data_IF_718831143069
#
_entry.id   IF_718831143069
#
_cell.length_a   1.000
_cell.length_b   1.000
_cell.length_c   1.000
_cell.angle_alpha   90.00
_cell.angle_beta   90.00
_cell.angle_gamma   90.00
#
_symmetry.space_group_name_H-M   'P 1'
#
loop_
_entity.id
_entity.type
_entity.pdbx_description
1 polymer ?
#
# COMPACT_ATOMS: atom_id res chain seq x y z
N UNK A 1 28.18 29.14 31.16
CA UNK A 1 28.02 27.78 31.61
C UNK A 1 26.92 27.83 32.04
N UNK A 2 25.64 26.83 31.70
CA UNK A 2 24.67 26.02 32.36
C UNK A 2 23.74 25.53 31.34
N UNK A 3 24.02 24.32 31.56
CA UNK A 3 23.05 23.42 30.19
C UNK A 3 22.97 21.99 29.77
N UNK A 4 23.13 21.32 30.35
CA UNK A 4 23.31 19.88 29.78
C UNK A 4 22.79 18.94 31.52
N UNK A 5 21.78 19.08 31.77
CA UNK A 5 21.52 18.37 33.17
C UNK A 5 19.93 17.50 33.30
N UNK A 6 19.42 17.23 32.47
CA UNK A 6 17.87 17.31 32.56
C UNK A 6 17.40 15.70 31.93
N UNK A 7 18.73 15.05 31.37
CA UNK A 7 18.12 13.94 30.76
C UNK A 7 18.46 12.42 31.18
N UNK A 8 18.85 12.42 32.87
CA UNK A 8 19.51 10.75 33.14
C UNK A 8 19.12 10.94 34.72
N UNK A 9 17.59 10.80 34.56
CA UNK A 9 16.44 10.91 35.66
C UNK A 9 16.30 9.17 35.42
N UNK A 10 16.71 7.98 36.33
CA UNK A 10 15.93 6.88 35.48
C UNK A 10 14.59 6.32 35.45
N UNK A 11 13.77 7.39 36.10
CA UNK A 11 12.46 7.63 36.14
C UNK A 11 11.56 8.06 35.35
N UNK A 12 12.78 8.91 34.32
CA UNK A 12 11.67 9.47 33.57
C UNK A 12 11.62 8.52 32.19
N UNK A 13 12.63 7.66 32.49
CA UNK A 13 12.95 6.38 31.14
C UNK A 13 11.94 4.96 31.44
N UNK A 14 11.72 4.79 33.05
CA UNK A 14 10.49 4.27 32.95
C UNK A 14 9.11 3.79 32.84
N UNK A 15 9.07 5.73 33.53
CA UNK A 15 7.59 6.41 32.68
C UNK A 15 7.32 6.41 31.25
N UNK A 16 8.44 6.53 30.21
CA UNK A 16 8.07 6.53 29.17
C UNK A 16 7.70 5.48 28.13
N UNK A 17 8.59 4.48 28.68
CA UNK A 17 8.84 2.96 28.76
C UNK A 17 7.35 2.43 29.10
N UNK A 18 6.64 2.51 30.47
CA UNK A 18 5.54 1.84 30.62
C UNK A 18 4.40 2.83 29.67
N UNK A 19 4.26 4.16 29.79
CA UNK A 19 2.88 4.69 28.38
C UNK A 19 3.51 3.92 26.98
N UNK A 20 4.41 3.35 26.40
CA UNK A 20 4.37 2.94 25.24
C UNK A 20 3.92 1.86 25.63
N UNK A 21 4.52 0.40 26.57
CA UNK A 21 3.87 -0.23 27.31
C UNK A 21 1.93 -0.07 26.99
N UNK A 22 1.29 0.43 27.82
CA UNK A 22 0.33 0.77 27.96
C UNK A 22 -0.28 0.95 26.74
N UNK A 23 -0.17 2.28 26.03
CA UNK A 23 -0.26 2.03 24.65
C UNK A 23 -0.76 1.25 23.63
N UNK A 24 0.49 0.23 23.51
CA UNK A 24 0.61 -1.37 22.94
C UNK A 24 -0.62 -2.13 23.29
N UNK A 25 -0.67 -2.09 24.68
CA UNK A 25 -1.49 -2.97 25.30
C UNK A 25 -3.45 -2.33 25.14
N UNK A 26 -3.46 -0.95 25.48
CA UNK A 26 -4.80 -0.67 24.97
C UNK A 26 -4.74 -0.53 23.33
N UNK A 27 -3.88 -0.59 22.53
CA UNK A 27 -3.81 -1.33 20.82
C UNK A 27 -4.32 -2.09 20.77
N UNK A 28 -3.93 -3.51 21.19
CA UNK A 28 -3.97 -4.88 21.33
C UNK A 28 -5.61 -4.92 21.69
N UNK A 29 -5.99 -4.55 22.65
CA UNK A 29 -7.20 -4.87 23.69
C UNK A 29 -8.26 -4.03 22.46
N UNK A 30 -7.42 -2.86 22.27
CA UNK A 30 -8.55 -2.26 21.09
C UNK A 30 -9.12 -3.04 20.03
N UNK A 31 -7.99 -3.99 19.80
CA UNK A 31 -8.27 -4.53 18.00
C UNK A 31 -9.29 -5.97 18.85
N UNK A 32 -8.98 -6.15 20.19
CA UNK A 32 -9.75 -7.46 20.34
C UNK A 32 -11.10 -7.25 20.47
N UNK A 33 -11.84 -5.94 20.81
CA UNK A 33 -13.05 -5.80 21.48
C UNK A 33 -13.96 -5.17 20.02
N UNK A 34 -13.34 -5.35 18.88
CA UNK A 34 -13.82 -5.39 17.61
C UNK A 34 -13.78 -6.73 16.60
N UNK A 35 -13.54 -7.52 17.32
CA UNK A 35 -13.76 -8.75 17.13
C UNK A 35 -15.79 -9.25 17.46
N UNK A 36 -16.28 -8.39 18.14
CA UNK A 36 -17.06 -9.19 18.63
C UNK A 36 -18.61 -8.71 18.05
N UNK A 37 -18.38 -8.13 16.63
CA UNK A 37 -19.54 -7.97 15.84
C UNK A 37 -19.96 -9.21 14.77
N UNK A 38 -21.00 -9.10 14.81
CA UNK A 38 -21.53 -10.38 13.76
C UNK A 38 -20.98 -10.67 12.48
N UNK A 39 -19.28 -11.31 12.26
CA UNK A 39 -19.12 -10.80 11.33
C UNK A 39 -19.36 -11.75 9.91
N UNK A 40 -19.44 -11.31 9.28
CA UNK A 40 -20.20 -11.68 7.64
C UNK A 40 -19.34 -12.84 7.38
N UNK A 41 -20.12 -14.13 7.52
CA UNK A 41 -19.62 -15.04 6.75
C UNK A 41 -19.74 -15.62 5.41
N UNK A 42 -18.62 -15.76 4.77
CA UNK A 42 -18.43 -15.73 3.10
C UNK A 42 -18.63 -17.49 2.87
N UNK A 43 -19.86 -18.15 2.17
CA UNK A 43 -19.88 -19.42 1.78
C UNK A 43 -18.69 -19.44 0.08
N UNK A 44 -17.99 -20.82 0.10
CA UNK A 44 -17.79 -21.13 -0.92
C UNK A 44 -18.14 -20.96 -2.18
N UNK A 45 -19.67 -20.93 -2.35
CA UNK A 45 -20.43 -20.42 -3.37
C UNK A 45 -20.68 -18.48 -3.80
N UNK A 46 -20.23 -17.83 -2.74
CA UNK A 46 -19.66 -16.67 -3.07
C UNK A 46 -18.26 -15.62 -2.97
N UNK A 47 -16.96 -17.01 -3.01
CA UNK A 47 -16.15 -17.08 -3.48
C UNK A 47 -15.72 -16.39 -4.78
N UNK A 48 -15.11 -15.10 -4.91
CA UNK A 48 -14.78 -14.09 -6.30
C UNK A 48 -13.29 -13.40 -6.06
N UNK A 49 -13.30 -13.43 -7.23
CA UNK A 49 -11.79 -12.46 -7.21
C UNK A 49 -11.92 -11.11 -6.63
N UNK A 50 -11.47 -10.45 -5.75
CA UNK A 50 -11.40 -9.45 -4.82
C UNK A 50 -12.09 -9.66 -3.54
N UNK A 51 -12.77 -10.72 -3.74
CA UNK A 51 -13.13 -10.87 -1.85
C UNK A 51 -11.97 -10.86 -1.13
N UNK A 52 -12.81 -9.94 0.46
CA UNK A 52 -11.64 -9.72 1.12
C UNK A 52 -12.36 -11.15 2.58
N UNK A 53 -11.13 -11.96 3.02
CA UNK A 53 -11.74 -12.61 3.93
C UNK A 53 -10.66 -12.84 5.38
N UNK A 54 -10.78 -13.21 6.44
CA UNK A 54 -9.97 -13.60 7.40
C UNK A 54 -9.51 -14.46 7.35
N UNK A 55 -8.02 -14.98 7.43
CA UNK A 55 -8.29 -16.46 7.59
C UNK A 55 -6.73 -16.59 8.20
N UNK A 56 -6.49 -17.51 9.26
CA UNK A 56 -5.71 -17.15 10.35
C UNK A 56 -5.84 -15.59 11.63
N UNK A 57 -7.29 -15.08 11.43
CA UNK A 57 -6.80 -13.71 12.09
C UNK A 57 -5.73 -12.45 11.37
N UNK A 58 -5.70 -12.89 10.23
CA UNK A 58 -4.91 -11.70 9.07
C UNK A 58 -6.32 -11.73 8.01
N UNK A 59 -5.91 -10.59 6.94
CA UNK A 59 -6.80 -10.05 6.11
C UNK A 59 -6.24 -10.22 4.65
N UNK A 60 -7.28 -11.31 3.73
CA UNK A 60 -6.57 -11.51 2.81
C UNK A 60 -7.50 -11.17 1.20
N UNK A 61 -7.08 -11.09 0.52
CA UNK A 61 -7.39 -10.30 -0.68
C UNK A 61 -7.41 -11.83 -1.65
N UNK A 62 -8.82 -12.20 -2.45
CA UNK A 62 -8.94 -13.26 -3.60
C UNK A 62 -8.47 -13.04 -4.54
N UNK A 63 -7.22 -13.47 -5.60
CA UNK A 63 -6.91 -12.93 -6.65
C UNK A 63 -7.07 -13.74 -7.54
N UNK A 64 -7.23 -14.78 -7.58
CA UNK A 64 -8.05 -15.72 -8.12
C UNK A 64 -8.88 -16.94 -7.89
N UNK A 65 -9.81 -17.43 -8.01
CA UNK A 65 -10.91 -18.40 -7.38
C UNK A 65 -11.41 -19.42 -8.81
N UNK A 66 -10.34 -20.62 -8.44
CA UNK A 66 -11.26 -21.67 -9.70
C UNK A 66 -11.68 -22.64 -9.20
N UNK A 67 -12.99 -22.63 -9.33
CA UNK A 67 -14.19 -24.21 -9.60
C UNK A 67 -13.66 -25.21 -10.25
N UNK A 68 -13.27 -26.49 -9.05
CA UNK A 68 -13.12 -27.59 -9.89
C UNK A 68 -14.16 -28.53 -9.85
N UNK A 69 -14.70 -29.19 -10.52
CA UNK A 69 -16.16 -30.07 -10.07
C UNK A 69 -15.07 -31.86 -10.88
N UNK A 70 -14.93 -32.44 -9.55
CA UNK A 70 -14.21 -33.44 -10.53
C UNK A 70 -15.33 -34.98 -10.64
N UNK A 71 -15.45 -35.80 -11.25
CA UNK A 71 -16.52 -36.91 -12.09
C UNK A 71 -16.77 -37.45 -10.95
N UNK A 72 -16.00 -37.82 -10.00
CA UNK A 72 -16.63 -38.43 -9.19
C UNK A 72 -15.88 -37.43 -7.53
N UNK A 73 -17.03 -37.01 -6.68
CA UNK A 73 -16.44 -36.69 -5.13
C UNK A 73 -17.02 -35.21 -5.25
N UNK A 74 -16.78 -34.25 -4.00
CA UNK A 74 -17.29 -33.21 -3.88
C UNK A 74 -16.49 -32.13 -4.41
N UNK A 75 -17.61 -30.81 -4.98
CA UNK A 75 -16.48 -29.89 -5.93
C UNK A 75 -16.14 -29.15 -5.20
N UNK A 76 -14.68 -28.77 -5.42
CA UNK A 76 -13.51 -27.83 -4.67
C UNK A 76 -13.11 -26.66 -5.46
N UNK A 77 -12.49 -25.32 -4.40
CA UNK A 77 -12.80 -24.08 -4.52
C UNK A 77 -11.20 -24.28 -4.86
N UNK A 78 -10.22 -24.16 -5.96
CA UNK A 78 -8.80 -23.21 -5.91
C UNK A 78 -8.89 -21.96 -5.55
N UNK A 79 -8.54 -21.24 -4.50
CA UNK A 79 -8.06 -20.12 -3.88
C UNK A 79 -6.76 -19.64 -3.76
N UNK A 80 -6.11 -18.67 -4.95
CA UNK A 80 -5.05 -18.09 -4.94
C UNK A 80 -4.77 -16.72 -4.13
N UNK A 81 -4.74 -16.45 -2.86
CA UNK A 81 -4.89 -15.57 -2.07
C UNK A 81 -3.77 -14.88 -1.46
N UNK A 82 -3.88 -13.22 -1.52
CA UNK A 82 -2.67 -12.09 -0.92
C UNK A 82 -3.17 -12.10 0.28
N UNK A 83 -1.82 -11.75 0.83
CA UNK A 83 -2.33 -11.17 2.75
C UNK A 83 -1.59 -9.79 2.24
N UNK A 84 -2.71 -8.95 2.69
CA UNK A 84 -2.92 -7.52 2.79
C UNK A 84 -2.00 -7.01 3.33
N UNK A 85 -1.39 -7.32 4.62
CA UNK A 85 -0.40 -7.02 5.83
C UNK A 85 0.76 -7.37 5.41
N UNK A 86 1.00 -8.88 4.50
CA UNK A 86 2.69 -9.11 4.30
C UNK A 86 2.73 -9.07 3.41
N UNK A 87 1.93 -9.26 1.83
CA UNK A 87 2.33 -9.07 0.74
C UNK A 87 2.59 -10.34 0.09
N UNK A 88 2.20 -11.51 1.17
CA UNK A 88 2.46 -13.06 0.61
C UNK A 88 1.30 -13.53 0.02
N UNK A 89 1.31 -14.33 -0.68
CA UNK A 89 0.78 -15.62 -1.68
C UNK A 89 0.44 -16.44 -1.12
N UNK A 90 -0.40 -16.75 -0.97
CA UNK A 90 -0.95 -18.32 -0.47
C UNK A 90 -1.90 -19.23 -1.53
N UNK A 91 -1.89 -20.49 -1.93
CA UNK A 91 -2.83 -20.76 -2.22
C UNK A 91 -3.54 -22.01 -1.36
N UNK A 92 -4.71 -21.78 -0.94
CA UNK A 92 -5.40 -23.13 -0.72
C UNK A 92 -6.70 -23.56 -1.45
N UNK A 93 -7.10 -24.61 -0.67
CA UNK A 93 -8.38 -25.36 -1.24
C UNK A 93 -9.39 -25.99 -0.46
N UNK A 94 -10.71 -25.07 -0.83
CA UNK A 94 -11.17 -25.40 -0.32
C UNK A 94 -12.75 -26.13 -0.46
N UNK A 95 -13.26 -26.89 0.14
CA UNK A 95 -14.48 -28.11 -0.10
C UNK A 95 -15.95 -27.41 -0.36
N UNK A 96 -17.25 -27.25 -1.30
CA UNK A 96 -17.99 -27.13 -1.31
C UNK A 96 -18.77 -26.96 -0.27
N UNK A 97 -19.30 -26.25 -0.02
CA UNK A 97 -20.08 -26.03 1.85
C UNK A 97 -19.23 -25.35 3.20
N UNK A 98 -18.01 -25.10 2.46
CA UNK A 98 -16.85 -24.38 3.85
C UNK A 98 -16.89 -23.40 3.63
N UNK A 99 -16.80 -22.61 4.64
CA UNK A 99 -16.84 -21.14 4.92
C UNK A 99 -15.80 -20.22 5.38
N UNK A 100 -15.98 -18.91 4.79
CA UNK A 100 -14.30 -18.01 5.68
C UNK A 100 -15.83 -17.09 5.95
N UNK A 101 -14.73 -16.40 7.37
CA UNK A 101 -15.43 -15.00 7.81
C UNK A 101 -14.77 -14.11 7.00
N UNK A 102 -15.84 -12.65 6.40
CA UNK A 102 -15.23 -11.67 5.66
C UNK A 102 -14.87 -10.36 6.13
N UNK A 103 -13.60 -9.90 5.51
CA UNK A 103 -13.03 -9.10 6.13
C UNK A 103 -13.77 -8.05 6.46
N UNK A 104 -14.00 -6.71 6.84
CA UNK A 104 -14.61 -6.01 6.73
C UNK A 104 -13.35 -5.20 6.07
N UNK A 105 -13.77 -4.57 4.81
CA UNK A 105 -12.72 -3.32 5.09
C UNK A 105 -13.48 -2.46 4.22
N UNK A 106 -12.51 -1.34 4.57
CA UNK A 106 -13.23 0.51 3.95
C UNK A 106 -12.86 0.83 3.30
N UNK A 107 -12.71 1.57 2.02
CA UNK A 107 -11.78 2.48 1.26
C UNK A 107 -12.24 3.74 1.65
N UNK A 108 -10.80 4.42 1.99
CA UNK A 108 -11.13 6.07 2.43
C UNK A 108 -9.84 6.76 1.55
N UNK A 109 -10.09 8.01 1.88
CA UNK A 109 -9.54 9.05 1.29
C UNK A 109 -8.24 9.75 2.30
N UNK A 110 -7.09 9.06 1.49
CA UNK A 110 -5.65 9.90 2.10
C UNK A 110 -5.17 10.73 1.14
N UNK A 111 -4.89 12.03 2.04
CA UNK A 111 -3.73 12.91 1.43
C UNK A 111 -1.69 12.06 2.05
N UNK A 112 -1.09 12.29 1.17
CA UNK A 112 0.27 11.68 1.31
C UNK A 112 0.51 13.44 1.89
N UNK A 113 1.41 12.99 2.63
CA UNK A 113 2.27 13.86 4.17
C UNK A 113 3.61 13.74 3.55
N UNK A 114 3.76 12.93 3.85
CA UNK A 114 5.64 12.65 3.72
C UNK A 114 5.83 11.31 4.45
N UNK A 115 7.19 10.87 3.57
CA UNK A 115 7.86 9.72 4.00
C UNK A 115 8.32 9.33 5.39
N UNK A 116 8.26 8.77 6.24
CA UNK A 116 9.19 8.43 7.46
C UNK A 116 9.92 6.98 7.56
N UNK A 117 10.74 7.12 8.61
CA UNK A 117 11.70 5.76 8.73
C UNK A 117 10.77 4.46 8.70
N UNK A 118 9.85 4.71 9.31
CA UNK A 118 8.27 3.44 9.71
C UNK A 118 7.59 3.58 8.42
N UNK A 119 7.54 4.52 7.61
CA UNK A 119 6.85 4.36 6.06
C UNK A 119 6.35 5.57 5.77
N UNK A 120 5.16 5.20 4.91
CA UNK A 120 4.45 6.44 4.18
C UNK A 120 3.25 7.19 5.29
N UNK A 121 3.80 8.69 5.21
CA UNK A 121 2.40 8.81 6.72
C UNK A 121 1.28 9.57 5.55
N UNK A 122 0.25 9.71 6.09
CA UNK A 122 -1.20 9.95 5.42
C UNK A 122 -1.98 10.64 6.11
N UNK A 123 -2.76 11.65 5.60
CA UNK A 123 -3.83 12.51 6.55
C UNK A 123 -5.49 11.77 5.76
N UNK A 124 -6.25 11.71 6.71
CA UNK A 124 -7.20 10.89 6.30
C UNK A 124 -8.31 12.23 6.21
N UNK A 125 -9.10 12.60 4.63
CA UNK A 125 -9.64 13.76 4.41
C UNK A 125 -10.80 14.04 4.97
N UNK A 126 -11.38 12.78 5.69
CA UNK A 126 -13.00 12.86 6.57
C UNK A 126 -12.77 13.65 7.89
N UNK A 127 -11.96 13.02 8.81
CA UNK A 127 -11.30 12.95 10.27
C UNK A 127 -9.90 13.94 10.36
N UNK A 128 -9.35 14.07 9.53
CA UNK A 128 -8.09 15.30 9.92
C UNK A 128 -6.75 14.10 10.57
N UNK A 129 -7.12 12.58 10.65
CA UNK A 129 -6.35 12.07 11.49
C UNK A 129 -5.15 11.38 10.76
N UNK A 130 -3.72 11.29 11.16
CA UNK A 130 -2.70 10.86 10.66
C UNK A 130 -2.46 9.64 10.82
N UNK A 131 -2.49 8.90 9.87
CA UNK A 131 -2.29 7.49 10.06
C UNK A 131 -0.83 7.34 9.35
N UNK A 132 -0.28 5.94 9.59
CA UNK A 132 1.12 5.48 8.70
C UNK A 132 1.10 4.07 8.04
N UNK A 133 1.04 4.31 7.22
CA UNK A 133 1.73 2.68 6.08
C UNK A 133 2.98 2.67 6.27
N UNK A 134 2.83 1.36 6.43
CA UNK A 134 4.27 0.45 6.24
C UNK A 134 4.88 0.40 4.61
N UNK A 135 5.59 0.36 4.64
CA UNK A 135 6.55 0.71 3.00
C UNK A 135 5.86 -0.82 2.44
N UNK A 136 6.20 -1.99 2.95
CA UNK A 136 5.64 -3.16 2.75
C UNK A 136 4.36 -3.55 1.80
N UNK A 137 3.56 -2.58 2.95
CA UNK A 137 1.90 -2.86 2.30
C UNK A 137 2.12 -1.38 1.31
N UNK A 138 2.56 -0.49 1.22
CA UNK A 138 2.45 0.31 0.10
C UNK A 138 2.91 -0.29 -1.38
N UNK A 139 4.23 -0.96 -1.12
CA UNK A 139 4.65 -1.64 -1.99
C UNK A 139 5.79 -0.74 -3.02
N UNK A 140 5.47 -0.93 -4.53
CA UNK A 140 5.60 -0.20 -5.66
C UNK A 140 4.91 1.06 -6.08
N UNK A 141 3.51 0.86 -5.24
CA UNK A 141 2.50 1.95 -5.29
C UNK A 141 3.44 3.18 -4.77
N UNK A 142 4.43 2.74 -3.35
CA UNK A 142 4.83 4.10 -3.02
C UNK A 142 6.38 5.02 -3.59
N UNK A 143 6.62 4.40 -5.13
CA UNK A 143 8.07 5.03 -5.90
C UNK A 143 7.16 6.72 -6.45
N UNK A 144 5.94 6.44 -6.99
CA UNK A 144 5.90 7.81 -7.70
C UNK A 144 4.82 8.58 -7.02
N UNK A 145 4.58 8.46 -5.53
CA UNK A 145 3.96 9.41 -4.51
C UNK A 145 4.75 10.89 -4.92
N UNK A 146 3.66 11.87 -5.21
CA UNK A 146 3.79 13.26 -5.08
C UNK A 146 3.57 13.77 -3.59
N UNK A 147 3.70 14.97 -3.28
CA UNK A 147 3.77 15.33 -1.73
C UNK A 147 2.14 16.02 -2.22
N UNK A 148 1.07 16.06 -0.90
CA UNK A 148 -0.56 16.11 -0.84
C UNK A 148 -1.02 15.41 -2.25
N UNK A 149 -0.58 14.48 -2.69
CA UNK A 149 -1.54 13.14 -3.75
C UNK A 149 -2.25 12.60 -3.01
N UNK A 150 -3.88 12.77 -3.37
CA UNK A 150 -4.75 11.74 -2.72
C UNK A 150 -5.03 10.81 -3.29
N UNK A 151 -4.58 9.68 -2.13
CA UNK A 151 -4.87 8.15 -2.74
C UNK A 151 -5.59 7.30 -2.06
N UNK A 152 -6.28 6.05 -2.50
CA UNK A 152 -7.58 5.66 -2.23
C UNK A 152 -6.32 4.78 -1.06
N UNK A 153 -6.83 4.56 0.12
CA UNK A 153 -6.37 3.60 1.25
C UNK A 153 -7.31 2.38 1.62
N UNK A 154 -7.09 1.34 2.11
CA UNK A 154 -7.31 0.54 2.14
C UNK A 154 -7.52 0.31 3.42
N UNK A 155 -8.38 0.30 4.65
CA UNK A 155 -8.65 0.16 6.09
C UNK A 155 -9.43 -0.87 6.32
N UNK A 156 -8.78 -1.89 7.67
CA UNK A 156 -8.95 -2.98 8.42
C UNK A 156 -9.68 -2.58 9.41
N UNK A 157 -10.99 -2.25 9.75
CA UNK A 157 -10.78 -1.59 11.28
C UNK A 157 -10.61 -0.21 11.42
N UNK A 158 -9.57 -0.15 11.72
CA UNK A 158 -8.92 1.18 11.72
C UNK A 158 -7.51 1.20 11.75
N UNK A 159 -7.02 0.52 10.92
CA UNK A 159 -5.66 0.13 10.01
C UNK A 159 -5.67 0.02 9.00
N UNK A 160 -5.00 0.87 8.52
CA UNK A 160 -4.28 0.96 7.07
C UNK A 160 -3.71 -0.26 6.33
N UNK A 161 -4.13 -0.92 5.79
CA UNK A 161 -3.39 -2.00 5.15
C UNK A 161 -3.11 -2.37 3.65
N UNK A 162 -3.76 -1.19 3.34
CA UNK A 162 -3.06 -0.76 1.62
C UNK A 162 -3.20 0.20 0.97
N UNK A 163 -2.83 0.57 -0.20
CA UNK A 163 -2.44 1.46 -1.03
C UNK A 163 -2.95 1.43 -2.17
N UNK A 164 -3.65 2.66 -2.74
CA UNK A 164 -3.72 2.46 -4.43
C UNK A 164 -3.75 3.91 -4.51
N UNK A 165 -2.39 4.21 -5.11
CA UNK A 165 -1.67 5.27 -5.58
C UNK A 165 -3.10 6.07 -6.84
N UNK A 166 -2.84 7.15 -7.29
CA UNK A 166 -3.27 7.83 -8.58
C UNK A 166 -2.46 6.87 -9.84
N UNK A 167 -3.42 7.10 -11.00
CA UNK A 167 -2.71 5.99 -11.47
C UNK A 167 -1.89 6.96 -12.56
N UNK A 168 -1.63 7.94 -12.28
CA UNK A 168 -0.59 9.06 -13.12
C UNK A 168 -0.50 10.10 -12.10
N UNK A 169 0.88 10.49 -11.93
CA UNK A 169 2.01 11.43 -11.77
C UNK A 169 2.72 12.36 -12.88
N UNK A 170 2.33 13.62 -12.04
CA UNK A 170 3.15 14.46 -13.08
C UNK A 170 4.56 15.03 -12.28
N UNK A 171 5.58 14.42 -12.72
CA UNK A 171 6.58 15.49 -11.98
C UNK A 171 8.21 15.79 -12.87
N UNK A 172 8.71 16.83 -12.16
CA UNK A 172 9.62 17.43 -13.20
C UNK A 172 10.88 16.43 -12.84
N UNK A 173 11.60 16.81 -14.31
CA UNK A 173 12.59 16.32 -14.67
C UNK A 173 13.85 16.61 -13.87
N UNK A 174 14.47 16.18 -13.34
CA UNK A 174 15.92 16.91 -12.63
C UNK A 174 17.32 16.60 -13.24
N UNK A 175 16.87 15.42 -13.64
CA UNK A 175 18.59 14.71 -15.00
C UNK A 175 18.14 14.38 -15.85
N UNK A 176 18.87 14.59 -16.92
CA UNK A 176 18.85 13.58 -17.76
C UNK A 176 19.91 13.83 -19.01
N UNK A 177 20.61 12.45 -19.81
CA UNK A 177 21.57 12.65 -20.30
C UNK A 177 20.88 13.25 -21.84
N UNK A 178 22.02 14.12 -22.13
CA UNK A 178 22.10 14.85 -23.42
C UNK A 178 22.51 13.91 -24.49
N UNK A 179 21.23 13.75 -25.44
CA UNK A 179 21.81 12.73 -26.88
C UNK A 179 22.20 13.60 -28.06
N UNK A 180 23.20 12.95 -28.17
CA UNK A 180 23.94 14.30 -29.58
C UNK A 180 23.06 13.90 -30.64
N UNK A 181 22.63 14.91 -31.52
CA UNK A 181 21.61 14.62 -32.78
C UNK A 181 22.26 13.98 -33.46
N UNK A 182 21.86 12.91 -33.92
CA UNK A 182 22.68 12.21 -35.26
C UNK A 182 22.42 10.70 -35.51
N UNK A 183 21.45 10.39 -34.78
CA UNK A 183 20.91 8.99 -35.22
C UNK A 183 19.32 9.10 -35.49
N UNK A 184 18.89 9.02 -36.40
CA UNK A 184 17.31 9.42 -36.69
C UNK A 184 16.82 7.89 -36.68
N UNK A 185 17.06 7.77 -35.36
CA UNK A 185 15.88 6.33 -34.79
C UNK A 185 14.99 6.70 -34.29
N UNK A 186 13.63 6.87 -34.46
CA UNK A 186 11.99 7.16 -34.38
C UNK A 186 11.92 6.93 -32.82
N UNK A 187 12.44 6.05 -32.46
CA UNK A 187 12.72 5.92 -30.83
C UNK A 187 13.58 5.21 -29.64
N UNK A 188 14.32 6.78 -29.86
CA UNK A 188 15.60 6.86 -28.94
C UNK A 188 14.67 6.90 -27.87
N UNK A 189 15.06 6.16 -26.43
CA UNK A 189 14.91 6.43 -24.83
C UNK A 189 15.99 6.75 -24.14
N UNK A 190 16.05 7.54 -23.62
CA UNK A 190 16.74 8.31 -22.22
C UNK A 190 16.96 7.88 -21.06
N UNK A 191 17.00 7.84 -19.58
CA UNK A 191 16.78 7.46 -18.79
C UNK A 191 16.98 8.93 -18.05
N UNK A 192 15.78 9.56 -17.93
CA UNK A 192 15.77 10.65 -16.68
C UNK A 192 15.52 10.49 -15.45
N UNK A 193 15.99 11.49 -14.68
CA UNK A 193 16.21 11.29 -13.30
C UNK A 193 14.59 12.10 -12.73
N UNK A 194 13.36 11.86 -12.37
CA UNK A 194 12.73 13.01 -11.63
C UNK A 194 12.75 12.76 -10.08
N UNK A 195 12.14 14.28 -9.43
CA UNK A 195 12.21 14.95 -8.45
C UNK A 195 12.36 14.36 -7.49
N UNK A 196 11.67 13.03 -7.33
CA UNK A 196 11.52 11.96 -6.43
C UNK A 196 12.68 11.19 -6.11
N UNK A 197 13.91 11.51 -7.22
CA UNK A 197 15.15 10.74 -7.51
C UNK A 197 14.93 9.23 -8.11
N UNK A 198 13.78 8.56 -8.73
CA UNK A 198 13.30 7.81 -9.39
C UNK A 198 13.78 7.81 -10.86
N UNK A 199 14.17 7.34 -11.85
CA UNK A 199 14.86 6.81 -12.74
C UNK A 199 13.79 6.37 -13.56
N UNK A 200 13.36 7.21 -14.58
CA UNK A 200 12.37 6.30 -16.08
C UNK A 200 12.83 6.87 -17.38
N UNK A 201 12.26 5.87 -18.17
CA UNK A 201 12.67 6.18 -19.89
C UNK A 201 11.70 7.21 -20.40
N UNK A 202 12.56 7.91 -20.90
CA UNK A 202 11.73 9.28 -21.28
C UNK A 202 12.01 9.01 -23.17
N UNK A 203 11.59 10.18 -24.18
CA UNK A 203 12.12 10.11 -25.04
C UNK A 203 12.89 11.27 -25.16
N UNK A 204 13.49 11.26 -26.18
CA UNK A 204 15.26 11.81 -26.59
C UNK A 204 14.81 13.51 -26.69
N UNK A 205 13.32 13.85 -26.55
CA UNK A 205 13.12 15.35 -26.86
C UNK A 205 12.94 15.78 -25.31
N UNK A 206 12.68 14.80 -24.72
CA UNK A 206 12.81 15.49 -22.75
C UNK A 206 13.80 16.14 -22.24
N UNK A 207 13.82 17.59 -21.74
CA UNK A 207 14.96 18.16 -21.40
C UNK A 207 14.95 18.36 -19.95
N UNK A 208 16.30 18.39 -19.35
CA UNK A 208 15.88 18.98 -17.70
C UNK A 208 15.29 20.05 -17.52
N UNK A 209 14.23 19.92 -16.30
CA UNK A 209 12.97 21.00 -15.87
C UNK A 209 11.94 20.63 -16.94
N UNK A 210 11.45 20.05 -17.68
CA UNK A 210 10.38 19.33 -18.09
C UNK A 210 9.69 18.90 -17.19
N UNK A 211 8.49 19.21 -17.17
CA UNK A 211 7.26 18.04 -16.57
C UNK A 211 6.55 17.46 -17.80
N UNK A 212 6.84 16.05 -16.72
CA UNK A 212 6.60 14.72 -17.67
C UNK A 212 5.81 14.13 -16.97
N UNK A 213 4.32 13.64 -17.52
CA UNK A 213 3.42 12.70 -17.10
C UNK A 213 3.56 11.03 -17.33
N UNK A 214 3.71 10.28 -16.20
CA UNK A 214 4.03 9.13 -16.04
C UNK A 214 2.94 7.77 -15.71
N UNK A 215 2.73 6.85 -15.27
CA UNK A 215 2.13 6.16 -15.04
C UNK A 215 2.56 5.97 -13.68
N UNK A 216 2.14 6.29 -12.71
CA UNK A 216 2.78 5.68 -11.23
C UNK A 216 2.57 4.48 -10.85
N UNK A 217 2.37 3.37 -11.57
CA UNK A 217 2.60 2.16 -11.49
C UNK A 217 3.26 1.39 -12.06
N UNK A 218 3.19 1.45 -13.46
CA UNK A 218 4.42 1.00 -13.98
C UNK A 218 5.62 1.77 -14.60
N UNK A 219 5.68 2.96 -14.24
CA UNK A 219 6.75 4.05 -14.61
C UNK A 219 6.84 4.52 -15.95
N UNK A 220 6.47 4.08 -17.09
CA UNK A 220 6.20 4.74 -17.91
C UNK A 220 5.71 6.15 -17.99
N UNK A 221 6.73 6.35 -19.43
CA UNK A 221 6.40 8.18 -19.76
C UNK A 221 5.32 7.96 -20.31
N UNK A 222 3.77 8.62 -20.39
CA UNK A 222 2.85 9.03 -21.03
C UNK A 222 2.91 10.28 -21.92
N UNK A 223 3.62 11.45 -21.62
CA UNK A 223 3.52 12.54 -21.99
C UNK A 223 4.18 14.17 -21.17
N UNK A 224 4.75 14.49 -22.29
CA UNK A 224 4.84 15.93 -21.50
C UNK A 224 4.35 17.09 -21.22
N UNK A 225 4.16 17.61 -20.11
CA UNK A 225 2.82 18.22 -19.69
C UNK A 225 3.58 20.16 -20.29
N UNK A 226 2.70 21.11 -20.67
CA UNK A 226 3.33 22.01 -21.40
C UNK A 226 2.89 23.26 -19.91
#
# INVERSE_FOLDING_TARGET
>A
MAGSAILKSPKIFDEIQQLSDERKSSCAQRIERQREGPMAQLNTSDFRKGSKVILDGEPYDMLEVNFVKPGKGQALYKCRMKNLLKGTILDRTYKSGDSLEAADVRNGEGEFLYKDTTGLVFMDQQNFEQFTISSEAAGDQARFLQDNAVCVVLFWGEVAIGLTAPAQAVMKVTYTETVARGNTTSNLTKPATVENGETVQVPAFVEMGDMIRINAQTGEYIERVR
#
